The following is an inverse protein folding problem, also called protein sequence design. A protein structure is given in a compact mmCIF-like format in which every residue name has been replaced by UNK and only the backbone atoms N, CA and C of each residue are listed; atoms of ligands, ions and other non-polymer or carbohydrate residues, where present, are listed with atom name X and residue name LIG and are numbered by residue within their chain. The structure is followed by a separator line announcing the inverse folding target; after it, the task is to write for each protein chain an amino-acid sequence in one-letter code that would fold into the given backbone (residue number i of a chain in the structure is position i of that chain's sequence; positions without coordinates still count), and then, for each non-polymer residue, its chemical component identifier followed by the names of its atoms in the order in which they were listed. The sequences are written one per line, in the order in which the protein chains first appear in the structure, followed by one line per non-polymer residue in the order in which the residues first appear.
data_IF_287630342060
#
_entry.id   IF_287630342060
#
_cell.length_a   1.000
_cell.length_b   1.000
_cell.length_c   1.000
_cell.angle_alpha   90.00
_cell.angle_beta   90.00
_cell.angle_gamma   90.00
#
_symmetry.space_group_name_H-M   'P 1'
#
loop_
_entity.id
_entity.type
_entity.pdbx_description
1 polymer ?
#
# COMPACT_ATOMS: atom_id res chain seq x y z
N UNK A 1 33.25 24.64 20.41
CA UNK A 1 31.94 23.20 21.34
C UNK A 1 32.01 22.37 19.96
N UNK A 2 31.03 21.07 20.07
CA UNK A 2 30.67 20.47 19.64
C UNK A 2 28.95 20.77 19.19
N UNK A 3 29.30 20.69 17.50
CA UNK A 3 27.75 20.83 17.39
C UNK A 3 27.16 19.18 16.67
N UNK A 4 26.24 18.75 17.68
CA UNK A 4 25.13 17.39 17.18
C UNK A 4 24.56 17.47 16.53
N UNK A 5 24.89 16.63 15.64
CA UNK A 5 23.49 16.26 14.44
C UNK A 5 22.37 16.00 15.11
N UNK A 6 21.14 16.86 14.96
CA UNK A 6 20.11 16.82 15.61
C UNK A 6 18.95 15.53 14.47
N UNK A 7 19.00 14.18 15.00
CA UNK A 7 18.45 12.99 14.35
C UNK A 7 16.70 13.60 14.59
N UNK A 8 15.71 14.26 13.75
CA UNK A 8 14.58 14.03 13.68
C UNK A 8 14.12 12.96 13.32
N UNK A 9 13.60 12.14 14.58
CA UNK A 9 12.62 10.98 14.02
C UNK A 9 11.69 11.26 13.47
N UNK A 10 11.13 12.19 12.91
CA UNK A 10 9.32 12.22 12.14
C UNK A 10 9.08 10.86 11.71
N UNK A 11 7.52 10.65 12.01
CA UNK A 11 7.15 9.42 11.57
C UNK A 11 6.36 9.50 10.59
N UNK A 12 6.87 10.43 9.36
CA UNK A 12 6.00 10.80 7.72
C UNK A 12 6.22 9.05 7.43
N UNK A 13 5.11 8.88 7.46
CA UNK A 13 4.56 7.69 6.04
C UNK A 13 4.69 8.13 4.91
N UNK A 14 6.20 8.22 4.39
CA UNK A 14 6.32 8.48 3.18
C UNK A 14 5.87 7.46 2.04
N UNK A 15 4.90 8.25 1.55
CA UNK A 15 4.71 7.41 -0.22
C UNK A 15 5.71 7.58 -0.92
N UNK A 16 6.23 6.78 -0.97
CA UNK A 16 7.70 6.86 -1.92
C UNK A 16 6.58 5.92 -3.55
N UNK A 17 6.56 6.69 -4.52
CA UNK A 17 5.80 6.47 -5.43
C UNK A 17 5.85 5.44 -6.39
N UNK A 18 6.02 4.10 -5.82
CA UNK A 18 6.98 2.65 -6.12
C UNK A 18 6.62 2.43 -8.12
N UNK A 19 7.68 2.98 -8.56
CA UNK A 19 7.01 2.63 -10.32
C UNK A 19 8.64 2.42 -10.81
N UNK A 20 9.77 2.32 -10.13
CA UNK A 20 10.97 1.92 -10.92
C UNK A 20 11.48 0.64 -11.71
N UNK A 21 11.51 0.59 -12.72
CA UNK A 21 12.12 -0.73 -12.95
C UNK A 21 13.17 -1.46 -13.06
N UNK A 22 13.06 -2.51 -12.72
CA UNK A 22 14.89 -3.27 -12.27
C UNK A 22 15.45 -3.24 -13.45
N UNK A 23 16.50 -2.74 -13.86
CA UNK A 23 17.37 -3.07 -15.02
C UNK A 23 18.29 -3.96 -14.78
N UNK A 24 19.33 -4.72 -15.21
CA UNK A 24 19.81 -6.13 -14.68
C UNK A 24 21.69 -5.04 -14.90
N UNK A 25 21.88 -5.47 -13.44
CA UNK A 25 23.96 -4.80 -13.86
C UNK A 25 24.69 -6.06 -14.23
N UNK A 26 25.25 -5.29 -14.96
CA UNK A 26 26.10 -6.06 -16.13
C UNK A 26 27.32 -6.24 -14.95
N UNK A 27 28.48 -7.44 -14.73
CA UNK A 27 29.25 -7.38 -14.06
C UNK A 27 30.67 -6.36 -14.51
N UNK A 28 31.82 -6.01 -13.53
CA UNK A 28 32.50 -5.02 -13.67
C UNK A 28 33.90 -6.16 -14.22
N UNK A 29 34.34 -5.32 -14.87
CA UNK A 29 36.26 -5.56 -15.19
C UNK A 29 36.58 -4.58 -15.55
N UNK A 30 38.36 -4.56 -15.12
CA UNK A 30 38.93 -3.11 -14.48
C UNK A 30 40.15 -3.27 -15.71
N UNK A 31 40.45 -1.54 -15.94
CA UNK A 31 41.48 -0.86 -16.49
C UNK A 31 42.42 -0.89 -17.73
N UNK A 32 43.00 0.04 -18.24
CA UNK A 32 43.26 1.37 -18.44
C UNK A 32 44.03 1.74 -19.89
N UNK A 33 44.33 3.00 -20.30
CA UNK A 33 45.13 4.04 -19.63
C UNK A 33 45.16 5.54 -20.53
N UNK A 34 45.51 6.54 -20.16
CA UNK A 34 46.16 7.13 -21.19
C UNK A 34 45.75 8.40 -21.62
N UNK A 35 46.01 9.32 -21.92
CA UNK A 35 45.90 11.34 -22.16
C UNK A 35 47.11 12.04 -22.43
N UNK A 36 47.06 13.30 -23.30
CA UNK A 36 47.01 14.05 -22.89
C UNK A 36 46.46 15.30 -24.34
N UNK A 37 45.16 16.19 -23.42
CA UNK A 37 45.49 18.08 -23.70
C UNK A 37 46.50 18.41 -24.71
N UNK A 38 45.92 19.46 -25.29
CA UNK A 38 45.23 20.75 -25.00
C UNK A 38 44.62 21.17 -26.10
N UNK A 39 44.42 22.34 -25.65
CA UNK A 39 43.55 23.70 -26.47
C UNK A 39 42.18 23.71 -26.76
N UNK A 40 41.35 24.58 -26.72
CA UNK A 40 41.59 25.43 -25.97
C UNK A 40 39.93 26.13 -25.55
N UNK A 41 39.51 27.05 -24.53
CA UNK A 41 38.07 27.83 -24.22
C UNK A 41 37.45 29.01 -25.04
N UNK A 42 36.53 29.35 -25.34
CA UNK A 42 36.43 30.19 -23.99
C UNK A 42 34.75 30.12 -23.82
N UNK A 43 34.67 30.64 -22.65
CA UNK A 43 33.49 30.98 -21.70
C UNK A 43 33.47 32.55 -21.92
N UNK A 44 31.91 32.92 -21.63
CA UNK A 44 30.70 32.64 -20.75
C UNK A 44 29.24 32.50 -21.36
N UNK A 45 28.86 31.42 -20.76
CA UNK A 45 27.21 32.24 -20.61
C UNK A 45 26.59 30.64 -19.98
N UNK A 46 26.48 30.96 -18.74
CA UNK A 46 25.01 30.08 -18.06
C UNK A 46 24.20 30.34 -17.97
N UNK A 47 23.43 30.01 -19.24
CA UNK A 47 21.78 30.67 -19.45
C UNK A 47 20.47 30.28 -17.87
N UNK A 48 20.27 31.29 -17.08
CA UNK A 48 19.76 30.32 -15.74
C UNK A 48 18.78 29.59 -15.85
N UNK A 49 18.37 28.67 -15.57
CA UNK A 49 16.89 27.54 -15.45
C UNK A 49 15.93 28.49 -14.01
N UNK A 50 15.83 29.79 -14.15
CA UNK A 50 15.35 30.23 -12.78
C UNK A 50 14.65 31.80 -13.93
N UNK A 51 12.88 31.12 -13.88
CA UNK A 51 12.19 32.28 -14.03
C UNK A 51 12.10 33.63 -13.19
N UNK A 52 12.58 34.45 -13.47
CA UNK A 52 13.18 35.57 -12.66
C UNK A 52 11.96 36.29 -11.53
N UNK A 53 10.13 35.74 -12.32
CA UNK A 53 9.38 36.11 -11.27
C UNK A 53 9.20 35.10 -9.69
N UNK A 54 9.35 34.15 -9.75
CA UNK A 54 9.36 32.96 -8.72
C UNK A 54 8.22 32.24 -8.97
N UNK A 55 7.68 32.35 -10.61
CA UNK A 55 6.42 31.82 -10.56
C UNK A 55 6.22 30.07 -11.11
N UNK A 56 8.03 29.96 -11.49
CA UNK A 56 7.91 28.55 -11.83
C UNK A 56 8.19 27.56 -10.69
N UNK A 57 8.44 25.86 -10.93
CA UNK A 57 8.86 24.85 -10.58
C UNK A 57 10.25 25.03 -10.29
N UNK A 58 10.67 25.54 -9.26
CA UNK A 58 12.46 25.37 -8.68
C UNK A 58 12.81 23.91 -8.52
N UNK A 59 14.14 24.25 -9.16
CA UNK A 59 14.98 23.07 -9.09
C UNK A 59 15.99 23.24 -7.97
N UNK A 60 16.72 22.14 -6.92
CA UNK A 60 17.50 22.43 -5.68
C UNK A 60 18.07 21.30 -6.29
N UNK A 61 18.95 21.83 -7.07
CA UNK A 61 20.41 20.96 -7.40
C UNK A 61 20.68 21.30 -8.69
N UNK A 62 21.34 20.07 -9.32
CA UNK A 62 21.56 20.27 -11.00
C UNK A 62 20.60 20.14 -11.54
N UNK A 63 20.73 20.28 -12.87
CA UNK A 63 19.96 20.76 -14.18
C UNK A 63 18.99 19.11 -14.12
N UNK A 64 17.94 18.95 -14.17
CA UNK A 64 16.99 17.88 -14.59
C UNK A 64 17.14 17.28 -16.10
N UNK A 65 17.14 16.59 -16.62
CA UNK A 65 17.14 16.18 -18.10
C UNK A 65 15.63 16.92 -18.74
N UNK A 66 14.73 16.67 -18.19
CA UNK A 66 13.39 17.64 -18.16
C UNK A 66 13.03 19.18 -17.84
N UNK A 67 12.42 19.57 -18.45
CA UNK A 67 12.11 21.01 -18.03
C UNK A 67 10.76 20.78 -17.30
N UNK A 68 10.93 20.66 -16.29
CA UNK A 68 9.40 20.69 -14.99
C UNK A 68 8.28 21.68 -15.09
N UNK A 69 8.30 22.64 -16.10
CA UNK A 69 7.57 24.01 -15.97
C UNK A 69 6.48 23.66 -16.72
N UNK A 70 6.53 23.33 -17.79
CA UNK A 70 5.60 22.45 -18.98
C UNK A 70 5.09 20.90 -18.57
N UNK A 71 5.60 20.24 -17.75
CA UNK A 71 4.71 19.50 -17.38
C UNK A 71 3.76 19.76 -16.08
N UNK A 72 4.13 20.70 -14.94
CA UNK A 72 3.33 21.11 -13.85
C UNK A 72 2.08 21.69 -14.87
N UNK A 73 2.49 22.75 -15.58
CA UNK A 73 1.33 23.60 -16.44
C UNK A 73 0.09 22.16 -16.96
N UNK A 74 0.93 21.20 -17.31
CA UNK A 74 -0.06 20.44 -18.18
C UNK A 74 -0.79 19.46 -16.84
N UNK A 75 -0.40 19.18 -15.84
CA UNK A 75 -0.73 18.89 -14.86
C UNK A 75 -2.28 19.57 -13.39
N UNK A 76 -1.91 21.11 -13.77
CA UNK A 76 -2.84 21.67 -13.31
C UNK A 76 -3.84 21.94 -14.63
N UNK A 77 -3.45 21.97 -15.74
CA UNK A 77 -4.88 21.91 -16.79
C UNK A 77 -5.41 20.72 -16.89
N UNK A 78 -4.97 19.57 -16.56
CA UNK A 78 -5.87 18.24 -16.60
C UNK A 78 -6.49 18.06 -15.51
N UNK A 79 -6.34 18.24 -13.99
CA UNK A 79 -6.79 18.13 -12.64
C UNK A 79 -7.57 19.56 -12.61
N UNK A 80 -7.92 20.67 -13.49
CA UNK A 80 -8.93 21.55 -13.44
C UNK A 80 -7.96 22.57 -12.39
N UNK A 81 -6.98 22.89 -11.79
CA UNK A 81 -6.81 23.21 -10.74
C UNK A 81 -6.06 24.57 -10.95
N UNK A 82 -5.40 25.56 -10.03
CA UNK A 82 -4.63 26.34 -10.39
C UNK A 82 -4.12 26.82 -8.82
N UNK A 83 -2.78 25.99 -8.69
CA UNK A 83 -2.10 25.96 -7.65
C UNK A 83 -0.53 26.12 -8.17
N UNK A 84 -0.32 26.94 -6.84
CA UNK A 84 1.75 27.53 -7.15
C UNK A 84 2.24 26.01 -7.34
N UNK A 85 3.80 26.11 -7.81
CA UNK A 85 4.54 25.15 -8.00
C UNK A 85 5.41 24.81 -6.58
N UNK A 86 5.93 23.53 -6.57
CA UNK A 86 6.84 23.33 -5.53
C UNK A 86 8.27 23.31 -5.82
N UNK A 87 9.18 22.93 -4.71
CA UNK A 87 10.30 22.45 -5.03
C UNK A 87 11.10 21.18 -5.61
N UNK A 88 11.91 20.65 -6.68
CA UNK A 88 12.22 19.72 -7.29
C UNK A 88 13.31 19.11 -6.22
N UNK A 89 13.84 18.25 -5.76
CA UNK A 89 14.90 17.84 -5.11
C UNK A 89 15.42 16.18 -5.93
N UNK A 90 16.68 16.11 -6.14
CA UNK A 90 16.97 15.00 -6.00
C UNK A 90 17.85 14.14 -4.80
N UNK A 91 17.55 13.17 -4.56
CA UNK A 91 18.04 12.25 -3.39
C UNK A 91 18.78 10.68 -4.19
N UNK A 92 18.99 9.98 -3.18
CA UNK A 92 19.87 8.43 -4.02
C UNK A 92 18.55 7.63 -3.72
N UNK A 93 17.85 7.41 -3.03
CA UNK A 93 16.39 6.93 -2.41
C UNK A 93 15.73 7.40 -1.26
N UNK A 94 14.79 6.92 -1.10
CA UNK A 94 13.70 6.73 -0.09
C UNK A 94 14.29 6.32 1.22
N UNK A 95 15.15 7.18 1.99
CA UNK A 95 15.22 5.95 3.30
C UNK A 95 14.41 5.13 4.16
N UNK A 96 13.73 4.42 3.65
CA UNK A 96 12.60 3.60 4.54
C UNK A 96 12.84 2.43 5.32
N UNK A 97 13.23 2.47 6.53
CA UNK A 97 13.54 1.47 7.57
C UNK A 97 12.67 0.26 7.16
N UNK A 98 13.98 -0.73 6.97
CA UNK A 98 13.90 -2.07 6.69
C UNK A 98 13.25 -2.87 7.93
N UNK A 99 11.92 -2.47 8.00
CA UNK A 99 10.63 -3.52 8.25
C UNK A 99 10.76 -5.01 8.17
N UNK A 100 10.88 -5.67 9.03
CA UNK A 100 10.15 -7.25 8.58
C UNK A 100 8.86 -7.18 8.41
N UNK A 101 8.42 -8.32 8.03
CA UNK A 101 7.11 -9.03 8.39
C UNK A 101 6.40 -9.07 9.30
N UNK A 102 5.52 -8.32 10.15
CA UNK A 102 4.72 -8.76 11.59
C UNK A 102 4.61 -10.31 11.74
N UNK A 103 4.75 -11.20 12.69
CA UNK A 103 4.37 -12.69 12.52
C UNK A 103 3.47 -13.00 11.99
N UNK A 104 1.97 -12.15 12.02
CA UNK A 104 0.51 -12.67 11.33
C UNK A 104 0.96 -12.25 9.61
N UNK A 105 1.70 -11.93 9.28
CA UNK A 105 2.12 -11.32 8.03
C UNK A 105 2.92 -12.73 7.44
N UNK A 106 4.10 -13.02 8.54
CA UNK A 106 4.80 -14.16 7.90
C UNK A 106 4.48 -15.11 8.04
N UNK A 107 2.82 -15.47 9.44
CA UNK A 107 2.27 -17.17 9.08
C UNK A 107 1.49 -16.99 7.49
N UNK A 108 0.91 -16.27 7.28
CA UNK A 108 0.47 -15.64 6.08
C UNK A 108 0.68 -16.10 4.81
N UNK A 109 2.38 -15.88 5.13
CA UNK A 109 3.49 -15.98 3.72
C UNK A 109 3.44 -14.97 2.86
N UNK A 110 3.21 -13.59 3.36
CA UNK A 110 3.30 -12.57 3.48
C UNK A 110 4.75 -12.10 3.82
N UNK A 111 5.81 -12.30 3.29
CA UNK A 111 7.03 -12.32 3.84
C UNK A 111 7.64 -10.90 3.05
N UNK A 112 8.32 -9.81 3.43
CA UNK A 112 9.28 -9.23 2.54
C UNK A 112 10.13 -9.42 1.39
N UNK A 113 10.30 -9.56 0.04
CA UNK A 113 11.63 -10.15 -0.35
C UNK A 113 13.10 -9.34 -0.12
N UNK A 114 13.72 -9.91 -0.77
CA UNK A 114 14.88 -9.45 -0.80
C UNK A 114 14.92 -8.09 -1.58
N UNK A 115 14.53 -7.83 -2.98
CA UNK A 115 13.93 -6.99 -4.18
C UNK A 115 12.85 -6.67 -3.21
N UNK A 116 12.27 -5.02 -3.23
CA UNK A 116 11.42 -4.58 -3.04
C UNK A 116 11.20 -3.58 -3.78
N UNK A 117 10.09 -3.10 -4.40
CA UNK A 117 9.44 -2.09 -5.06
C UNK A 117 9.95 -0.80 -4.58
N UNK A 118 10.86 0.06 -5.59
CA UNK A 118 11.56 0.67 -5.40
C UNK A 118 11.16 1.97 -5.85
N UNK A 119 10.83 3.32 -4.76
CA UNK A 119 9.88 4.93 -5.14
C UNK A 119 11.02 5.05 -6.49
N UNK A 120 10.13 5.84 -7.24
CA UNK A 120 10.75 6.77 -8.74
C UNK A 120 10.88 8.34 -8.02
N UNK A 121 9.78 9.09 -7.08
CA UNK A 121 9.21 10.20 -6.53
C UNK A 121 9.22 10.10 -5.80
N UNK A 122 8.53 11.27 -4.85
CA UNK A 122 7.64 11.12 -3.22
C UNK A 122 7.44 12.95 -3.05
N UNK A 123 5.93 13.05 -3.17
CA UNK A 123 6.20 14.39 -2.70
C UNK A 123 5.48 14.23 -1.18
N UNK A 124 6.31 15.17 -0.83
CA UNK A 124 6.55 14.94 1.04
C UNK A 124 5.74 15.91 2.11
N UNK A 125 5.36 16.97 1.20
CA UNK A 125 4.64 18.02 1.29
C UNK A 125 4.16 18.96 0.67
N UNK A 126 3.37 20.04 0.70
CA UNK A 126 2.79 21.00 -0.25
C UNK A 126 3.68 21.70 -1.14
N UNK A 127 5.03 22.05 -0.85
CA UNK A 127 6.12 22.24 -1.89
C UNK A 127 7.52 21.35 -1.96
N UNK A 128 7.21 20.41 -1.37
CA UNK A 128 8.57 19.00 -1.67
C UNK A 128 8.35 18.41 -2.47
N UNK A 129 8.92 17.73 -3.55
CA UNK A 129 9.09 16.42 -4.45
C UNK A 129 10.12 16.31 -4.58
N UNK A 130 10.77 15.35 -4.32
CA UNK A 130 11.79 14.44 -4.79
C UNK A 130 11.54 13.61 -6.21
N UNK A 131 13.16 13.12 -6.85
CA UNK A 131 12.87 12.53 -7.45
C UNK A 131 14.39 11.20 -6.91
N UNK A 132 14.22 9.98 -6.90
CA UNK A 132 15.44 9.24 -6.99
C UNK A 132 16.12 8.83 -7.93
N UNK A 133 17.42 8.51 -7.31
CA UNK A 133 18.33 8.20 -8.30
C UNK A 133 18.27 7.16 -9.55
N UNK A 134 17.34 6.28 -9.26
CA UNK A 134 16.75 4.90 -9.87
C UNK A 134 16.36 5.89 -11.41
N UNK A 135 15.53 6.79 -11.64
CA UNK A 135 14.94 7.41 -12.84
C UNK A 135 15.98 8.99 -13.02
N UNK A 136 16.48 9.07 -12.34
CA UNK A 136 17.29 10.43 -13.07
C UNK A 136 18.10 10.05 -14.21
N UNK A 137 18.61 8.70 -14.57
CA UNK A 137 19.20 8.63 -16.04
C UNK A 137 17.93 8.30 -16.69
N UNK A 138 16.95 8.98 -17.27
CA UNK A 138 15.65 8.65 -17.96
C UNK A 138 14.81 9.72 -17.85
N UNK A 139 15.17 10.05 -19.26
CA UNK A 139 14.14 11.69 -19.64
C UNK A 139 12.41 11.15 -19.28
N UNK A 140 12.30 9.97 -20.67
CA UNK A 140 11.18 9.68 -20.05
C UNK A 140 10.20 8.67 -18.78
N UNK A 141 11.39 8.58 -17.73
CA UNK A 141 11.44 8.16 -16.53
C UNK A 141 11.21 9.40 -15.87
N UNK A 142 11.94 10.78 -15.74
CA UNK A 142 11.18 11.71 -14.86
C UNK A 142 10.61 12.53 -15.68
N UNK A 143 9.99 12.65 -16.61
CA UNK A 143 9.06 13.44 -16.97
C UNK A 143 7.67 13.00 -16.32
N UNK A 144 7.61 11.53 -16.60
CA UNK A 144 6.05 10.55 -16.20
C UNK A 144 5.79 10.61 -14.59
N UNK A 145 7.23 10.55 -13.71
CA UNK A 145 7.67 11.06 -12.41
C UNK A 145 7.00 12.18 -11.45
N UNK A 146 7.33 13.35 -12.11
CA UNK A 146 7.04 14.31 -12.39
C UNK A 146 5.74 14.70 -12.63
N UNK A 147 5.04 14.26 -13.39
CA UNK A 147 3.57 13.97 -13.93
C UNK A 147 2.88 13.43 -12.63
N UNK A 148 3.46 12.35 -12.06
CA UNK A 148 2.63 11.73 -10.84
C UNK A 148 3.14 12.95 -9.55
N UNK A 149 3.93 13.01 -9.36
CA UNK A 149 4.10 13.58 -7.70
C UNK A 149 3.93 14.85 -7.99
N UNK A 150 3.61 15.67 -9.12
CA UNK A 150 2.95 16.87 -9.16
C UNK A 150 1.29 17.31 -9.06
N UNK A 151 0.88 15.81 -9.31
CA UNK A 151 -1.15 15.51 -8.60
C UNK A 151 -1.05 15.40 -7.14
N UNK A 152 0.30 14.64 -6.50
CA UNK A 152 0.66 14.68 -5.00
C UNK A 152 0.57 15.89 -4.77
N UNK A 153 1.35 17.19 -5.25
CA UNK A 153 1.38 18.18 -4.77
C UNK A 153 0.32 19.11 -4.89
N UNK A 154 -1.04 19.03 -5.97
CA UNK A 154 -2.22 19.32 -6.02
C UNK A 154 -3.32 18.74 -5.04
N UNK A 155 -3.20 17.74 -5.11
CA UNK A 155 -3.83 17.01 -3.78
C UNK A 155 -3.24 17.35 -2.45
N UNK A 156 -2.15 18.43 -2.10
CA UNK A 156 -1.48 19.13 -0.61
C UNK A 156 -1.86 20.30 -0.50
N UNK A 157 -2.26 21.16 -1.79
CA UNK A 157 -2.29 22.68 -1.82
C UNK A 157 -3.74 22.84 -1.61
N UNK A 158 -4.80 21.97 -2.68
CA UNK A 158 -6.21 22.41 -2.60
C UNK A 158 -6.68 21.86 -0.98
N UNK A 159 -6.42 20.94 -0.45
CA UNK A 159 -6.43 20.40 0.96
C UNK A 159 -7.26 19.05 0.46
N UNK A 160 -7.27 18.13 -0.64
CA UNK A 160 -8.19 16.98 -0.94
C UNK A 160 -7.43 15.73 0.38
N UNK A 161 -6.08 15.89 0.60
CA UNK A 161 -5.33 15.10 1.58
C UNK A 161 -5.52 15.28 2.89
N UNK A 162 -5.91 16.23 3.52
CA UNK A 162 -6.56 16.54 4.95
C UNK A 162 -8.00 16.39 4.83
N UNK A 163 -9.04 16.62 3.87
CA UNK A 163 -10.38 16.21 4.14
C UNK A 163 -10.48 14.81 3.65
N UNK A 164 -9.64 14.02 3.16
CA UNK A 164 -9.78 12.44 2.89
C UNK A 164 -9.17 12.14 3.84
N UNK A 165 -8.13 12.89 5.20
CA UNK A 165 -8.00 12.01 6.33
C UNK A 165 -9.04 12.33 7.28
N UNK A 166 -10.09 13.51 7.15
CA UNK A 166 -10.84 13.85 7.87
C UNK A 166 -12.27 12.81 8.04
N UNK A 167 -12.21 12.90 6.57
CA UNK A 167 -13.89 11.74 6.25
C UNK A 167 -13.04 10.51 6.97
N UNK A 168 -12.20 9.71 6.11
CA UNK A 168 -11.71 8.53 6.63
C UNK A 168 -11.04 8.43 8.22
N UNK A 169 -11.20 9.46 8.97
CA UNK A 169 -11.11 9.34 10.70
C UNK A 169 -12.38 9.70 10.82
N UNK A 170 -13.44 10.06 10.29
CA UNK A 170 -14.68 10.39 11.56
C UNK A 170 -15.16 8.97 11.92
N UNK A 171 -15.28 8.65 13.24
CA UNK A 171 -16.06 7.16 13.80
C UNK A 171 -15.31 5.92 13.93
N UNK A 172 -14.21 6.39 12.50
CA UNK A 172 -13.82 4.92 12.58
C UNK A 172 -12.20 4.95 13.30
N UNK A 173 -11.40 3.85 13.53
CA UNK A 173 -10.37 3.55 13.95
C UNK A 173 -9.22 3.68 12.61
N UNK A 174 -7.88 4.07 13.05
CA UNK A 174 -7.09 3.77 12.35
C UNK A 174 -6.48 2.22 11.78
N UNK A 175 -7.26 1.13 11.50
CA UNK A 175 -6.49 0.15 10.96
C UNK A 175 -5.84 0.28 10.01
N UNK A 176 -5.49 -0.89 9.52
CA UNK A 176 -5.20 -1.06 8.10
C UNK A 176 -5.86 -1.36 6.75
N UNK A 177 -7.02 -1.43 6.76
CA UNK A 177 -7.77 -1.33 5.93
C UNK A 177 -7.85 0.20 5.67
N UNK A 178 -8.51 1.13 6.57
CA UNK A 178 -8.57 2.60 6.44
C UNK A 178 -7.22 3.26 5.58
N UNK A 179 -6.06 2.84 6.28
CA UNK A 179 -4.63 3.70 5.63
C UNK A 179 -5.32 3.00 3.94
N UNK A 180 -5.15 2.07 4.10
CA UNK A 180 -4.89 1.52 2.21
C UNK A 180 -5.86 1.81 1.40
N UNK A 181 -7.34 1.71 2.36
CA UNK A 181 -8.30 3.39 1.19
C UNK A 181 -7.61 4.03 1.17
N UNK A 182 -7.03 5.26 2.06
CA UNK A 182 -6.28 6.19 1.99
C UNK A 182 -5.54 6.40 0.93
N UNK A 183 -4.99 5.47 0.80
CA UNK A 183 -3.61 5.07 -0.55
C UNK A 183 -3.90 4.74 -1.70
N UNK A 184 -5.23 4.06 -1.84
CA UNK A 184 -6.01 3.51 -2.92
C UNK A 184 -6.65 5.06 -4.05
N UNK A 185 -7.18 5.93 -3.08
CA UNK A 185 -7.47 7.19 -3.48
C UNK A 185 -6.46 7.90 -3.78
N UNK A 186 -5.26 8.01 -3.06
CA UNK A 186 -4.33 8.73 -3.08
C UNK A 186 -3.29 8.71 -4.43
N UNK A 187 -3.00 7.63 -4.83
CA UNK A 187 -2.27 7.01 -5.50
C UNK A 187 -2.81 7.26 -6.80
N UNK A 188 -4.29 6.45 -6.71
CA UNK A 188 -5.19 6.15 -7.85
C UNK A 188 -5.44 7.43 -8.74
N UNK A 189 -5.80 8.66 -8.10
CA UNK A 189 -6.31 9.71 -8.62
C UNK A 189 -5.15 10.03 -9.01
N UNK A 190 -3.45 10.42 -8.63
CA UNK A 190 -2.00 10.69 -9.23
C UNK A 190 -2.03 9.36 -10.54
N UNK A 191 -2.08 8.38 -10.30
CA UNK A 191 -1.76 7.22 -11.28
C UNK A 191 -2.96 7.39 -12.41
N UNK A 192 -3.89 7.75 -12.37
CA UNK A 192 -5.18 8.07 -13.26
C UNK A 192 -5.02 9.42 -13.86
N UNK A 193 -4.05 10.63 -13.53
CA UNK A 193 -3.74 11.68 -13.72
C UNK A 193 -2.48 11.31 -15.18
N UNK A 194 -1.63 10.47 -14.40
CA UNK A 194 -0.55 9.77 -15.26
C UNK A 194 -0.63 9.28 -16.32
N UNK A 195 -1.65 8.45 -16.22
CA UNK A 195 -2.39 7.63 -17.64
C UNK A 195 -2.99 8.91 -18.44
N UNK A 196 -3.77 9.68 -17.90
CA UNK A 196 -3.84 10.70 -18.75
C UNK A 196 -3.12 11.39 -19.56
N UNK A 197 -2.06 12.23 -18.63
CA UNK A 197 -0.91 12.98 -19.22
C UNK A 197 -0.33 12.27 -20.49
N UNK A 198 0.07 11.01 -19.61
CA UNK A 198 1.31 10.64 -20.79
C UNK A 198 0.29 9.67 -22.85
N UNK A 199 -0.75 9.58 -22.28
CA UNK A 199 -1.88 9.59 -23.63
C UNK A 199 -1.76 10.78 -24.33
N UNK A 200 -1.51 11.90 -23.73
CA UNK A 200 -1.74 13.06 -24.48
C UNK A 200 -0.19 13.80 -24.84
N UNK A 201 0.53 13.55 -23.81
CA UNK A 201 1.97 14.07 -23.83
C UNK A 201 3.43 13.36 -24.28
N UNK A 202 3.11 11.80 -24.19
CA UNK A 202 4.05 11.05 -24.16
C UNK A 202 3.53 9.93 -25.06
N UNK A 203 3.15 9.84 -26.36
CA UNK A 203 1.93 8.73 -26.70
C UNK A 203 3.21 8.11 -27.51
N UNK A 204 4.43 8.14 -27.33
CA UNK A 204 5.16 7.50 -28.55
C UNK A 204 5.94 6.21 -26.99
N UNK A 205 5.63 6.13 -25.66
CA UNK A 205 6.06 5.56 -24.72
C UNK A 205 5.21 4.19 -24.10
N UNK A 206 5.79 3.37 -24.14
CA UNK A 206 4.98 1.73 -23.87
C UNK A 206 4.37 2.01 -22.78
N UNK A 207 3.36 1.28 -22.24
CA UNK A 207 1.71 1.85 -21.26
C UNK A 207 2.94 0.85 -20.01
N UNK A 208 2.54 1.45 -19.20
CA UNK A 208 2.86 1.06 -17.42
C UNK A 208 1.83 0.31 -16.79
N UNK A 209 2.12 -1.01 -17.48
CA UNK A 209 1.24 -1.98 -16.80
C UNK A 209 1.65 -2.45 -15.06
N UNK A 210 0.68 -1.33 -14.83
CA UNK A 210 0.71 -2.04 -12.78
C UNK A 210 -0.74 -3.70 -13.12
N UNK A 211 -0.98 -3.95 -13.79
CA UNK A 211 -1.99 -5.08 -14.04
C UNK A 211 -1.04 -6.21 -14.31
N UNK A 212 0.52 -6.10 -14.76
CA UNK A 212 1.53 -7.37 -14.85
C UNK A 212 2.31 -7.18 -13.95
N UNK A 213 2.80 -6.05 -13.55
CA UNK A 213 3.51 -6.19 -12.03
C UNK A 213 3.15 -6.10 -11.05
N UNK A 214 1.65 -6.32 -11.13
CA UNK A 214 0.47 -6.94 -9.59
C UNK A 214 -0.06 -8.39 -10.02
N UNK A 215 0.45 -8.53 -11.40
CA UNK A 215 0.00 -10.26 -11.27
C UNK A 215 1.51 -10.96 -11.28
N UNK A 216 2.47 -10.12 -11.10
CA UNK A 216 4.08 -11.10 -10.84
C UNK A 216 4.58 -11.01 -10.04
N UNK A 217 4.62 -9.81 -9.20
CA UNK A 217 4.97 -9.50 -7.94
C UNK A 217 4.83 -10.55 -6.62
N UNK A 218 5.41 -10.85 -5.53
CA UNK A 218 5.08 -11.15 -4.37
C UNK A 218 3.99 -10.67 -3.78
N UNK A 219 4.07 -11.76 -2.73
CA UNK A 219 2.34 -11.23 -2.09
C UNK A 219 2.82 -9.62 -1.47
N UNK A 220 4.11 -9.60 -0.43
CA UNK A 220 4.27 -8.12 -0.39
C UNK A 220 4.56 -7.18 -1.08
N UNK A 221 5.37 -7.22 -2.08
CA UNK A 221 5.13 -6.31 -2.96
C UNK A 221 3.03 -6.23 -4.13
N UNK A 222 2.61 -6.98 -3.91
CA UNK A 222 1.00 -7.01 -4.15
C UNK A 222 0.18 -5.78 -3.56
N UNK A 223 0.73 -6.38 -2.02
CA UNK A 223 0.97 -5.19 -0.59
C UNK A 223 1.07 -3.74 -1.62
N UNK A 224 2.15 -3.60 -1.66
CA UNK A 224 2.46 -2.33 -2.31
C UNK A 224 1.91 -1.83 -3.80
N UNK A 225 1.80 -2.78 -4.59
CA UNK A 225 1.11 -2.08 -5.83
C UNK A 225 -0.11 -2.04 -6.23
N UNK A 226 -0.93 -2.25 -5.45
CA UNK A 226 -2.58 -2.26 -4.56
C UNK A 226 -2.60 -1.01 -5.50
N UNK A 227 -2.33 -0.09 -4.88
CA UNK A 227 -2.77 1.14 -4.97
C UNK A 227 -3.08 1.60 -6.92
N UNK A 228 -1.90 1.02 -7.23
CA UNK A 228 -1.57 1.55 -8.51
C UNK A 228 -2.57 1.03 -9.31
N UNK A 229 -2.45 -0.29 -9.28
CA UNK A 229 -3.56 -1.38 -9.53
C UNK A 229 -4.95 -0.66 -9.92
N UNK A 230 -5.41 -0.52 -8.64
CA UNK A 230 -6.97 -0.90 -8.18
C UNK A 230 -7.57 0.96 -8.18
N UNK A 231 -6.96 1.93 -7.42
CA UNK A 231 -7.55 3.14 -7.71
C UNK A 231 -7.85 3.90 -8.93
N UNK A 232 -7.39 3.65 -9.70
CA UNK A 232 -6.99 4.04 -11.28
C UNK A 232 -8.31 4.07 -11.96
N UNK A 233 -8.86 2.59 -11.48
CA UNK A 233 -10.54 2.35 -11.78
C UNK A 233 -11.25 2.56 -11.19
N UNK A 234 -11.18 2.80 -10.20
CA UNK A 234 -12.29 3.33 -8.88
C UNK A 234 -11.99 5.05 -9.55
N UNK A 235 -11.29 5.39 -9.81
CA UNK A 235 -11.13 6.99 -10.06
C UNK A 235 -11.81 7.21 -11.58
N UNK A 236 -11.56 5.78 -12.34
CA UNK A 236 -12.34 6.42 -13.88
C UNK A 236 -13.96 6.27 -13.75
N UNK A 237 -13.91 5.30 -12.70
CA UNK A 237 -15.41 4.85 -12.93
C UNK A 237 -16.62 6.01 -12.21
N UNK A 238 -16.04 6.63 -10.84
CA UNK A 238 -16.61 7.98 -10.38
C UNK A 238 -16.92 9.10 -11.04
N UNK A 239 -15.33 9.75 -11.76
CA UNK A 239 -15.73 10.86 -12.52
C UNK A 239 -16.35 10.20 -13.87
N UNK A 240 -16.62 9.13 -14.69
CA UNK A 240 -17.88 8.56 -15.56
C UNK A 240 -19.18 8.94 -15.25
N UNK A 241 -19.36 8.20 -13.82
CA UNK A 241 -20.53 8.18 -13.02
C UNK A 241 -20.64 10.40 -12.87
N UNK A 242 -19.97 10.85 -13.04
CA UNK A 242 -20.16 12.32 -12.71
C UNK A 242 -19.58 13.15 -11.60
N UNK A 243 -18.77 12.78 -10.77
CA UNK A 243 -18.30 13.40 -9.88
C UNK A 243 -16.62 13.97 -10.38
N UNK A 244 -16.10 14.71 -9.48
CA UNK A 244 -15.11 15.28 -10.02
C UNK A 244 -13.65 15.29 -8.95
N UNK A 245 -12.29 15.87 -9.46
CA UNK A 245 -11.55 14.80 -8.62
C UNK A 245 -11.14 14.97 -7.27
N UNK A 246 -12.00 16.77 -6.54
CA UNK A 246 -12.25 16.92 -5.48
C UNK A 246 -13.43 16.07 -4.70
N UNK A 247 -14.32 15.85 -5.16
CA UNK A 247 -15.56 14.62 -4.53
C UNK A 247 -15.30 13.67 -4.29
N UNK A 248 -13.93 12.96 -5.33
CA UNK A 248 -13.11 11.62 -4.89
C UNK A 248 -12.64 11.45 -3.76
N UNK A 249 -12.18 13.30 -3.05
CA UNK A 249 -11.29 13.18 -1.68
C UNK A 249 -12.20 13.32 -0.58
N UNK A 250 -13.11 14.17 -0.93
CA UNK A 250 -13.88 14.66 0.26
C UNK A 250 -15.03 13.57 0.68
N UNK A 251 -15.46 13.00 -0.34
CA UNK A 251 -16.76 11.74 -0.03
C UNK A 251 -15.76 10.49 -0.24
N UNK A 252 -15.35 9.64 0.62
CA UNK A 252 -14.18 8.88 0.23
C UNK A 252 -14.73 7.57 0.13
N UNK A 253 -14.52 6.45 -0.32
CA UNK A 253 -14.64 4.77 0.28
C UNK A 253 -13.94 4.69 1.46
N UNK A 254 -14.74 4.24 1.86
CA UNK A 254 -13.96 3.80 3.70
C UNK A 254 -13.73 2.54 3.78
N UNK A 255 -13.57 1.58 3.03
CA UNK A 255 -12.95 0.36 2.82
C UNK A 255 -12.26 -0.40 1.91
N UNK A 256 -11.34 -1.30 1.72
CA UNK A 256 -10.55 -1.89 0.75
C UNK A 256 -11.83 -2.19 -0.29
N UNK A 257 -12.93 -3.16 0.07
CA UNK A 257 -13.85 -3.75 -0.51
C UNK A 257 -14.56 -2.37 -1.47
N UNK A 258 -15.08 -1.31 -0.97
CA UNK A 258 -15.66 -0.38 -1.77
C UNK A 258 -14.50 0.33 -2.81
N UNK A 259 -13.67 -0.04 -2.73
CA UNK A 259 -12.62 0.47 -4.16
C UNK A 259 -12.59 -0.59 -5.11
N UNK A 260 -12.91 -0.98 -4.45
CA UNK A 260 -12.14 -2.96 -5.22
C UNK A 260 -13.51 -3.35 -5.90
N UNK A 261 -14.68 -2.88 -5.68
CA UNK A 261 -15.92 -2.99 -6.53
C UNK A 261 -17.18 -2.21 -6.90
N UNK A 262 -16.49 -0.87 -6.89
CA UNK A 262 -17.08 0.84 -6.94
C UNK A 262 -18.30 0.34 -5.95
N UNK A 263 -18.39 0.18 -4.88
CA UNK A 263 -20.16 0.55 -4.04
C UNK A 263 -19.70 1.11 -3.17
N UNK A 264 -20.83 1.50 -1.83
CA UNK A 264 -21.02 2.50 -0.85
C UNK A 264 -21.28 1.40 -0.42
N UNK A 265 -21.22 0.37 0.01
CA UNK A 265 -22.00 -0.54 0.86
C UNK A 265 -21.26 -0.45 2.42
N UNK A 266 -22.23 -0.74 3.15
CA UNK A 266 -22.02 -0.28 4.65
C UNK A 266 -21.09 -1.19 5.35
N UNK A 267 -19.97 -0.83 5.40
CA UNK A 267 -19.15 -1.86 6.13
C UNK A 267 -19.70 -2.65 7.82
N UNK A 268 -20.00 -3.78 7.47
CA UNK A 268 -21.27 -4.75 8.63
C UNK A 268 -20.11 -4.83 9.74
N UNK A 269 -21.57 -4.40 11.01
CA UNK A 269 -21.26 -4.54 12.11
C UNK A 269 -20.65 -5.45 12.38
N UNK A 270 -19.10 -5.48 13.45
CA UNK A 270 -18.40 -6.77 14.05
C UNK A 270 -17.79 -6.00 15.77
N UNK A 271 -18.67 -6.42 16.27
CA UNK A 271 -18.04 -6.12 17.68
C UNK A 271 -16.81 -7.21 18.12
N UNK A 272 -15.15 -7.54 17.78
CA UNK A 272 -14.94 -8.31 18.72
C UNK A 272 -14.47 -7.69 20.02
N UNK A 273 -14.81 -8.20 21.02
CA UNK A 273 -14.33 -8.40 22.61
C UNK A 273 -13.28 -9.97 22.56
N UNK A 274 -12.76 -9.40 23.69
CA UNK A 274 -11.95 -10.40 24.54
C UNK A 274 -12.01 -10.66 25.82
N UNK A 275 -11.08 -11.98 26.60
CA UNK A 275 -11.57 -12.44 28.21
C UNK A 275 -10.26 -12.87 27.58
N UNK A 276 -9.77 -13.46 29.19
CA UNK A 276 -8.20 -13.97 29.33
C UNK A 276 -8.22 -15.45 28.56
N UNK A 277 -6.84 -15.86 27.90
CA UNK A 277 -6.68 -16.73 26.74
C UNK A 277 -5.72 -17.33 27.69
N UNK A 278 -5.70 -17.68 29.29
CA UNK A 278 -4.59 -18.08 29.83
C UNK A 278 -3.38 -16.95 29.94
N UNK A 279 -2.13 -17.51 29.97
CA UNK A 279 -1.29 -16.43 30.32
C UNK A 279 -0.98 -15.25 29.00
N UNK A 280 -1.60 -15.42 28.10
CA UNK A 280 -1.44 -14.76 26.26
C UNK A 280 -1.90 -13.31 26.69
N UNK A 281 -1.12 -12.31 26.88
CA UNK A 281 -1.54 -10.53 26.84
C UNK A 281 -2.28 -10.36 25.59
N UNK A 282 -3.10 -9.98 25.36
CA UNK A 282 -4.02 -9.29 24.22
C UNK A 282 -3.42 -7.55 23.97
N UNK A 283 -2.96 -7.37 22.37
CA UNK A 283 -2.68 -6.28 21.95
C UNK A 283 -3.81 -5.66 21.12
N UNK A 284 -3.53 -4.76 20.72
CA UNK A 284 -4.43 -3.47 20.29
C UNK A 284 -4.84 -4.63 18.64
N UNK A 285 -6.02 -4.70 18.47
CA UNK A 285 -6.56 -5.06 17.14
C UNK A 285 -7.03 -4.39 15.71
N UNK A 286 -6.76 -4.85 15.07
CA UNK A 286 -6.93 -3.83 13.61
C UNK A 286 -7.88 -4.69 12.58
N UNK A 287 -8.19 -4.44 11.73
CA UNK A 287 -8.93 -4.85 10.64
C UNK A 287 -8.00 -4.66 9.45
N UNK A 288 -8.44 -5.55 8.80
CA UNK A 288 -7.26 -5.87 7.46
C UNK A 288 -8.02 -5.76 6.13
N UNK A 289 -9.25 -5.79 5.77
CA UNK A 289 -9.81 -5.37 4.34
C UNK A 289 -9.85 -6.65 3.64
N UNK A 290 -10.60 -6.25 2.85
CA UNK A 290 -10.91 -7.63 1.56
C UNK A 290 -9.74 -7.56 0.49
N UNK A 291 -8.95 -6.42 0.03
CA UNK A 291 -7.80 -6.63 -0.23
C UNK A 291 -6.63 -7.60 0.12
N UNK A 292 -6.43 -6.90 1.74
CA UNK A 292 -5.63 -8.23 2.56
C UNK A 292 -5.68 -9.92 2.17
N UNK A 293 -7.49 -10.00 2.55
CA UNK A 293 -7.72 -11.57 2.56
C UNK A 293 -7.54 -11.51 0.94
N UNK A 294 -7.80 -11.04 0.11
CA UNK A 294 -7.43 -11.65 -1.38
C UNK A 294 -5.94 -11.95 -1.97
N UNK A 295 -4.95 -11.27 -1.06
CA UNK A 295 -3.44 -11.10 -0.67
C UNK A 295 -2.93 -12.15 -0.11
N UNK A 296 -3.24 -12.48 0.88
CA UNK A 296 -3.54 -13.64 1.98
C UNK A 296 -3.44 -15.27 1.00
N UNK A 297 -4.57 -14.81 0.84
CA UNK A 297 -4.92 -16.44 -0.37
C UNK A 297 -4.05 -16.56 -1.30
N UNK A 298 -3.85 -15.55 -2.25
CA UNK A 298 -2.74 -15.59 -2.98
C UNK A 298 -1.26 -16.18 -3.29
N UNK A 299 -1.11 -16.41 -1.77
CA UNK A 299 0.23 -17.19 -1.31
C UNK A 299 0.43 -18.02 -2.13
N UNK A 300 -1.14 -19.64 -1.36
CA UNK A 300 -0.84 -20.62 -1.93
C UNK A 300 -1.86 -20.46 -2.60
N UNK A 301 -3.28 -20.08 -3.29
CA UNK A 301 -4.30 -20.30 -3.75
C UNK A 301 -4.16 -19.14 -5.50
N UNK A 302 -4.74 -19.79 -6.39
CA UNK A 302 -4.39 -19.30 -8.04
C UNK A 302 -5.28 -17.93 -7.70
N UNK A 303 -5.45 -17.10 -8.85
CA UNK A 303 -5.84 -15.61 -8.55
C UNK A 303 -7.33 -15.58 -8.52
N UNK A 304 -8.63 -16.32 -9.52
CA UNK A 304 -9.68 -16.50 -9.09
C UNK A 304 -9.88 -17.07 -7.82
N UNK A 305 -9.53 -17.98 -7.67
CA UNK A 305 -10.57 -18.82 -5.96
C UNK A 305 -9.93 -17.71 -5.09
N UNK A 306 -9.02 -16.82 -4.79
CA UNK A 306 -8.51 -15.86 -3.79
C UNK A 306 -9.41 -14.61 -3.96
N UNK A 307 -10.08 -14.41 -5.10
CA UNK A 307 -11.02 -13.04 -5.33
C UNK A 307 -12.23 -13.74 -5.12
N UNK A 308 -12.39 -14.55 -5.48
CA UNK A 308 -14.01 -15.43 -5.35
C UNK A 308 -14.19 -15.47 -3.84
N UNK A 309 -13.07 -16.37 -3.02
CA UNK A 309 -12.95 -16.73 -1.53
C UNK A 309 -12.97 -15.52 -0.60
N UNK A 310 -12.73 -14.28 -1.15
CA UNK A 310 -12.78 -13.15 -0.52
C UNK A 310 -13.60 -11.62 -0.79
N UNK A 311 -15.02 -12.56 -1.84
CA UNK A 311 -15.95 -11.86 -2.29
C UNK A 311 -17.26 -11.59 -1.13
N UNK A 312 -17.82 -10.50 -0.74
CA UNK A 312 -19.06 -10.38 0.12
C UNK A 312 -18.30 -10.30 1.78
N UNK A 313 -16.78 -9.08 1.99
CA UNK A 313 -16.48 -9.14 3.09
C UNK A 313 -16.93 -8.15 3.70
N UNK A 314 -18.11 -8.50 4.79
CA UNK A 314 -18.57 -7.83 5.53
C UNK A 314 -17.74 -6.68 6.43
N UNK A 315 -16.65 -7.67 7.37
CA UNK A 315 -15.66 -6.66 7.92
C UNK A 315 -14.71 -7.64 8.75
N UNK A 316 -13.53 -7.25 9.05
CA UNK A 316 -12.72 -8.21 10.12
C UNK A 316 -12.33 -7.49 11.11
N UNK A 317 -12.11 -8.20 12.42
CA UNK A 317 -10.98 -7.71 13.47
C UNK A 317 -10.45 -8.83 13.40
N UNK A 318 -9.02 -8.98 13.57
CA UNK A 318 -7.65 -9.22 14.02
C UNK A 318 -7.36 -8.82 15.35
N UNK A 319 -7.25 -10.46 16.25
CA UNK A 319 -6.76 -10.12 17.60
C UNK A 319 -5.49 -10.56 17.45
N UNK A 320 -4.33 -9.98 17.83
CA UNK A 320 -2.98 -10.36 18.61
C UNK A 320 -2.75 -10.21 19.80
N UNK A 321 -1.54 -11.30 20.26
CA UNK A 321 -1.50 -11.51 21.60
C UNK A 321 -0.04 -12.11 21.50
N UNK A 322 0.28 -11.75 22.70
CA UNK A 322 1.97 -11.95 22.77
C UNK A 322 2.34 -12.53 24.55
N UNK A 323 3.21 -13.59 24.43
CA UNK A 323 3.43 -14.31 25.96
C UNK A 323 4.91 -14.10 25.69
N UNK A 324 6.05 -13.56 26.29
CA UNK A 324 6.93 -13.79 25.96
C UNK A 324 7.53 -13.25 24.26
N UNK A 325 8.59 -13.98 23.97
CA UNK A 325 8.99 -13.72 22.41
C UNK A 325 7.57 -14.73 21.88
N UNK A 326 6.86 -15.46 22.63
CA UNK A 326 6.23 -16.31 21.73
C UNK A 326 4.46 -15.29 21.36
N UNK A 327 4.10 -14.93 19.95
CA UNK A 327 2.92 -14.51 19.56
C UNK A 327 1.62 -15.16 18.94
N UNK A 328 0.85 -14.50 18.73
CA UNK A 328 -0.54 -15.64 18.17
C UNK A 328 -1.46 -14.22 17.86
N UNK A 329 -2.43 -15.14 17.07
CA UNK A 329 -3.67 -13.95 16.61
C UNK A 329 -4.67 -15.21 16.40
N UNK A 330 -5.76 -14.57 17.08
CA UNK A 330 -7.25 -14.60 16.60
C UNK A 330 -8.30 -13.90 15.63
N UNK A 331 -8.09 -13.80 14.60
CA UNK A 331 -8.64 -13.25 13.40
C UNK A 331 -10.35 -13.78 12.62
N UNK A 332 -10.82 -12.70 13.42
CA UNK A 332 -12.14 -13.11 13.53
C UNK A 332 -12.73 -12.39 12.01
N UNK A 333 -13.29 -12.85 10.98
CA UNK A 333 -13.75 -12.20 9.51
C UNK A 333 -15.23 -12.50 9.85
N UNK A 334 -16.09 -11.44 9.20
CA UNK A 334 -17.22 -11.40 8.99
C UNK A 334 -18.17 -10.94 7.58
N UNK A 335 -18.76 -11.94 7.03
CA UNK A 335 -19.40 -12.24 5.57
C UNK A 335 -20.73 -11.49 5.54
N UNK A 336 -21.00 -11.15 4.17
CA UNK A 336 -22.49 -10.08 4.24
C UNK A 336 -23.86 -11.49 3.68
N UNK A 337 -23.32 -13.21 3.59
CA UNK A 337 -23.48 -13.77 3.62
C UNK A 337 -23.49 -15.20 4.11
N UNK A 338 -24.44 -16.21 4.45
CA UNK A 338 -23.75 -17.77 4.67
C UNK A 338 -22.94 -18.49 3.00
N UNK A 339 -23.34 -18.16 1.95
CA UNK A 339 -22.54 -18.75 1.17
C UNK A 339 -20.92 -18.23 1.05
N UNK A 340 -21.06 -16.56 1.09
CA UNK A 340 -19.52 -15.94 0.93
C UNK A 340 -18.90 -16.63 1.85
N UNK A 341 -19.11 -16.46 3.67
CA UNK A 341 -18.84 -17.81 4.63
C UNK A 341 -18.20 -18.68 4.28
N UNK A 342 -19.17 -19.13 3.29
CA UNK A 342 -18.51 -21.10 3.00
C UNK A 342 -17.22 -20.84 2.26
N UNK A 343 -17.88 -20.03 0.73
CA UNK A 343 -16.61 -19.68 0.35
C UNK A 343 -15.39 -19.87 1.13
N UNK A 344 -15.13 -18.91 1.22
CA UNK A 344 -14.29 -18.18 2.71
C UNK A 344 -13.01 -19.71 3.05
N UNK A 345 -14.27 -20.07 4.26
CA UNK A 345 -13.94 -21.12 4.72
C UNK A 345 -13.24 -22.76 3.97
N UNK A 346 -14.36 -23.21 2.85
CA UNK A 346 -13.73 -23.86 1.54
C UNK A 346 -12.29 -23.56 1.34
N UNK A 347 -12.27 -22.17 0.84
CA UNK A 347 -10.96 -22.41 0.26
C UNK A 347 -9.63 -21.86 1.14
N UNK A 348 -10.21 -21.36 2.24
CA UNK A 348 -9.01 -20.94 3.66
C UNK A 348 -8.10 -22.57 4.29
N UNK A 349 -9.52 -23.57 4.40
CA UNK A 349 -9.04 -25.27 4.19
C UNK A 349 -8.02 -25.68 3.11
N UNK A 350 -8.27 -25.34 2.47
CA UNK A 350 -7.31 -25.99 1.33
C UNK A 350 -6.25 -25.18 1.07
N UNK A 351 -6.08 -23.75 1.53
CA UNK A 351 -4.64 -22.94 1.67
C UNK A 351 -3.91 -23.18 2.79
N UNK A 352 -4.82 -24.01 3.43
CA UNK A 352 -4.06 -24.47 4.93
C UNK A 352 -3.55 -25.76 4.46
N UNK A 353 -4.30 -26.61 3.80
CA UNK A 353 -3.98 -28.23 3.35
C UNK A 353 -2.64 -27.92 2.21
N UNK A 354 -2.54 -26.57 1.85
CA UNK A 354 -1.49 -26.49 0.90
C UNK A 354 -0.02 -26.04 1.14
N UNK A 355 -0.44 -25.33 2.69
CA UNK A 355 0.84 -24.48 3.49
C UNK A 355 1.48 -25.50 4.54
N UNK A 356 0.71 -26.64 4.74
CA UNK A 356 0.43 -26.87 6.60
C UNK A 356 0.11 -28.42 6.60
N UNK A 357 1.07 -29.37 7.17
CA UNK A 357 0.48 -30.79 7.68
C UNK A 357 -1.36 -30.58 8.61
N UNK A 358 -1.79 -31.33 8.09
CA UNK A 358 -3.52 -31.34 8.78
C UNK A 358 -3.38 -32.20 9.79
N UNK A 359 -4.05 -32.28 11.16
CA UNK A 359 -4.24 -33.37 11.77
C UNK A 359 -5.24 -33.01 13.32
N UNK A 360 -6.30 -33.76 13.30
CA UNK A 360 -6.94 -33.58 14.24
C UNK A 360 -8.01 -31.94 13.88
N UNK A 361 -8.40 -31.46 12.98
CA UNK A 361 -8.38 -29.95 12.52
C UNK A 361 -7.19 -29.01 12.93
N UNK A 362 -6.43 -29.14 13.24
CA UNK A 362 -5.50 -28.28 13.45
C UNK A 362 -4.00 -28.56 12.62
N UNK A 363 -3.89 -27.85 11.48
CA UNK A 363 -2.67 -27.60 11.10
C UNK A 363 -1.37 -27.01 11.59
N UNK A 364 0.05 -27.80 11.08
CA UNK A 364 1.42 -27.11 11.93
C UNK A 364 1.59 -26.92 10.37
N UNK A 365 2.62 -26.00 10.69
CA UNK A 365 4.15 -26.07 9.59
C UNK A 365 5.32 -25.99 10.39
N UNK A 366 6.14 -26.93 10.02
CA UNK A 366 7.63 -27.23 10.43
C UNK A 366 8.17 -25.63 10.36
N UNK A 367 8.13 -25.58 9.48
CA UNK A 367 9.13 -24.18 8.53
C UNK A 367 8.34 -23.10 9.35
N UNK A 368 9.07 -22.60 10.37
CA UNK A 368 8.60 -21.54 11.36
C UNK A 368 7.73 -21.70 12.50
N UNK A 369 7.34 -23.17 12.65
CA UNK A 369 6.72 -23.70 14.00
C UNK A 369 5.14 -22.57 14.35
N UNK A 370 4.44 -22.60 13.59
CA UNK A 370 3.11 -21.80 13.04
C UNK A 370 2.13 -23.09 12.94
N UNK A 371 1.03 -22.84 14.28
CA UNK A 371 -0.02 -23.64 13.98
C UNK A 371 -1.19 -23.14 13.34
N UNK A 372 -2.13 -23.37 13.00
CA UNK A 372 -3.52 -22.95 12.30
C UNK A 372 -4.80 -23.92 12.74
N UNK A 373 -6.12 -23.30 13.13
CA UNK A 373 -6.98 -23.21 13.40
C UNK A 373 -7.90 -23.01 12.53
N UNK A 374 -9.16 -23.46 12.22
CA UNK A 374 -10.19 -22.95 11.02
C UNK A 374 -11.49 -22.82 12.13
N UNK A 375 -12.54 -21.96 12.41
CA UNK A 375 -13.93 -22.48 13.05
C UNK A 375 -14.95 -21.54 12.08
N UNK A 376 -16.06 -21.97 12.09
CA UNK A 376 -17.10 -21.40 11.55
C UNK A 376 -18.18 -21.15 12.73
N UNK A 377 -18.44 -20.12 13.16
CA UNK A 377 -18.83 -19.82 14.68
C UNK A 377 -20.14 -19.45 14.12
N UNK A 378 -20.83 -18.99 13.26
CA UNK A 378 -22.03 -18.60 12.63
C UNK A 378 -22.17 -18.60 11.59
N UNK A 379 -23.18 -18.39 10.68
CA UNK A 379 -23.57 -18.42 9.43
C UNK A 379 -22.81 -17.22 8.54
N UNK A 380 -22.42 -16.30 9.28
CA UNK A 380 -21.63 -15.14 8.44
C UNK A 380 -20.48 -14.70 9.16
N UNK A 381 -20.11 -15.64 10.29
CA UNK A 381 -18.56 -15.26 10.78
C UNK A 381 -17.62 -16.43 11.12
N UNK A 382 -16.25 -16.45 10.51
CA UNK A 382 -15.61 -17.24 10.59
C UNK A 382 -14.65 -17.14 11.50
N UNK A 383 -13.29 -17.71 12.26
CA UNK A 383 -12.39 -17.31 12.93
C UNK A 383 -11.14 -18.13 12.26
N UNK A 384 -10.10 -17.67 11.96
CA UNK A 384 -8.77 -18.55 11.81
C UNK A 384 -7.76 -17.78 12.97
N UNK A 385 -7.43 -19.07 14.01
CA UNK A 385 -6.69 -18.82 14.85
C UNK A 385 -5.34 -19.20 14.27
N UNK A 386 -4.23 -18.62 14.41
CA UNK A 386 -2.74 -18.36 14.24
C UNK A 386 -1.97 -18.49 14.84
N UNK A 387 -0.66 -18.73 14.89
CA UNK A 387 0.92 -18.36 15.35
C UNK A 387 1.55 -19.72 16.42
N UNK A 388 1.62 -19.21 18.06
CA UNK A 388 2.00 -20.70 18.38
C UNK A 388 0.98 -21.28 19.10
N UNK A 389 1.38 -22.61 18.85
CA UNK A 389 0.45 -24.18 19.03
C UNK A 389 -0.64 -23.51 20.58
N UNK A 390 0.21 -23.45 21.43
CA UNK A 390 -0.37 -23.37 22.58
C UNK A 390 -1.43 -22.65 22.89
N UNK A 391 -1.56 -21.39 21.96
CA UNK A 391 -2.55 -20.69 21.81
C UNK A 391 -3.81 -21.13 21.51
N UNK A 392 -3.50 -21.44 20.03
CA UNK A 392 -4.46 -22.13 18.92
C UNK A 392 -5.22 -23.20 19.10
N UNK A 393 -4.62 -24.11 20.30
CA UNK A 393 -5.44 -24.81 21.41
C UNK A 393 -6.30 -24.70 22.27
N UNK A 394 -5.74 -23.13 23.19
CA UNK A 394 -6.58 -22.73 24.04
C UNK A 394 -7.31 -22.04 24.13
N UNK A 395 -7.40 -21.41 22.94
CA UNK A 395 -8.48 -19.82 22.73
C UNK A 395 -9.75 -20.66 21.92
N UNK A 396 -10.93 -19.77 22.24
CA UNK A 396 -11.96 -20.32 21.77
C UNK A 396 -12.67 -18.93 21.58
N UNK A 397 -14.30 -19.36 21.02
CA UNK A 397 -14.87 -18.12 20.58
C UNK A 397 -16.04 -18.44 21.40
N UNK A 398 -16.88 -17.35 22.00
CA UNK A 398 -18.19 -17.41 22.48
C UNK A 398 -19.18 -16.43 21.55
N UNK A 399 -20.05 -16.62 20.86
CA UNK A 399 -20.73 -15.56 19.77
C UNK A 399 -22.24 -15.19 20.70
N UNK A 400 -22.60 -13.93 21.05
CA UNK A 400 -23.78 -13.36 21.32
C UNK A 400 -24.58 -13.10 20.05
N UNK A 401 -25.97 -13.11 20.51
CA UNK A 401 -27.18 -12.83 19.81
C UNK A 401 -26.97 -11.11 18.88
N UNK A 402 -26.38 -11.13 17.77
CA UNK A 402 -25.96 -9.88 17.15
C UNK A 402 -24.84 -10.30 16.33
N UNK A 403 -24.39 -8.50 16.76
CA UNK A 403 -22.54 -8.69 15.98
C UNK A 403 -21.40 -8.98 16.85
N UNK A 404 -21.70 -9.33 18.13
CA UNK A 404 -21.00 -9.47 19.36
C UNK A 404 -19.94 -10.85 19.38
N UNK A 405 -18.72 -11.27 19.02
CA UNK A 405 -17.74 -12.09 19.41
C UNK A 405 -17.33 -11.84 20.35
N UNK A 406 -16.91 -12.96 20.89
CA UNK A 406 -15.82 -12.83 22.03
C UNK A 406 -14.48 -13.78 21.93
N UNK A 407 -13.48 -13.68 22.18
CA UNK A 407 -12.02 -14.75 22.38
C UNK A 407 -11.68 -14.61 23.47
N UNK A 408 -12.05 -15.95 24.49
CA UNK A 408 -11.03 -16.33 25.21
C UNK A 408 -10.68 -17.55 25.35
N UNK A 409 -10.57 -17.99 26.84
CA UNK A 409 -10.07 -19.26 26.84
C UNK A 409 -11.29 -20.37 26.20
N UNK A 410 -11.06 -21.63 26.47
CA UNK A 410 -12.21 -22.91 26.28
C UNK A 410 -12.82 -22.61 28.11
N UNK A 411 -13.97 -21.72 28.39
CA UNK A 411 -14.41 -22.24 29.81
C UNK A 411 -15.28 -23.58 29.80
N UNK A 412 -14.57 -24.28 31.18
CA UNK A 412 -15.17 -25.63 31.01
C UNK A 412 -16.28 -25.23 31.50
N UNK A 413 -17.52 -25.96 30.16
CA UNK A 413 -18.73 -25.97 30.27
C UNK A 413 -19.47 -27.53 31.42
#
# INVERSE_FOLDING_TARGET
MRIAPIACALLLVLAGCGAAPGGPSPTAAPESTQSPTPEAEPSPTPSAGVTPDGNGVSIAGDRLAVDPDPVFERVLNLTGTDVRPPTVYTAESADLPSRGASSFYASLGITPPDERVGAAGAATDPSTVYLFAPVLGNETGVERTLAHEFVHTVQYRTGWMDDLLSSLSAGQQWTYDVRKTRSLVVEGAATHVEAQYRRAFMPSTEPVSYAERYREATAWNRLVLAPYRYGPGYVEERLDDGDDLAAIHTDPPNSTEQVLHGSDDPIAPLNVTADEVGEWERRTGATQGELFVRVALRTELNRSTAVDAAHGWGNDRRLTYDRGEATATAWVLRWDDAENATEFETAFERYLDAKATRNEGVWTREDGNTTYRLERVSDRNVVVYLGNESFVRAANVTTAAGPRVTIGNASAA
#
